data_IF_954546724264
#
_entry.id   IF_954546724264
#
_cell.length_a   1.000
_cell.length_b   1.000
_cell.length_c   1.000
_cell.angle_alpha   90.00
_cell.angle_beta   90.00
_cell.angle_gamma   90.00
#
_symmetry.space_group_name_H-M   'P 1'
#
loop_
_entity.id
_entity.type
_entity.pdbx_description
1 polymer ?
#
# COMPACT_ATOMS: atom_id res chain seq x y z
N UNK A 1 3.18 -18.53 9.25
CA UNK A 1 2.74 -17.76 8.11
C UNK A 1 2.29 -16.41 9.12
N UNK A 2 2.97 -15.74 8.41
CA UNK A 2 2.98 -14.18 9.24
C UNK A 2 2.06 -13.43 8.13
N UNK A 3 0.70 -12.28 8.80
CA UNK A 3 0.10 -11.90 8.20
C UNK A 3 0.14 -9.85 8.56
N UNK A 4 0.17 -9.40 7.83
CA UNK A 4 0.00 -8.11 7.86
C UNK A 4 -1.72 -7.63 7.55
N UNK A 5 -2.01 -6.41 8.70
CA UNK A 5 -2.78 -5.48 8.06
C UNK A 5 -2.14 -4.88 7.15
N UNK A 6 -2.74 -4.14 5.58
CA UNK A 6 -1.88 -3.13 4.94
C UNK A 6 -3.73 -2.21 4.23
N UNK A 7 -3.56 -1.35 3.82
CA UNK A 7 -4.69 -0.04 3.63
C UNK A 7 -3.72 0.51 2.30
N UNK A 8 -4.84 1.01 1.25
CA UNK A 8 -4.33 2.02 0.38
C UNK A 8 -4.04 3.50 1.16
N UNK A 9 -3.48 4.35 1.19
CA UNK A 9 -2.65 5.52 1.31
C UNK A 9 -2.62 6.27 0.37
N UNK A 10 -2.70 7.95 0.82
CA UNK A 10 -2.60 8.53 -0.01
C UNK A 10 -1.20 9.25 0.06
N UNK A 11 -0.79 9.38 -1.27
CA UNK A 11 1.01 10.41 -0.94
C UNK A 11 1.04 11.50 -1.81
N UNK A 12 0.96 13.03 -0.37
CA UNK A 12 1.46 14.11 -1.15
C UNK A 12 2.92 14.63 -0.68
N UNK A 13 3.02 14.80 -2.24
CA UNK A 13 4.12 15.68 -2.18
C UNK A 13 4.17 17.00 -1.60
N UNK A 14 5.38 17.47 -0.62
CA UNK A 14 5.42 18.25 -0.07
C UNK A 14 6.75 18.98 0.07
N UNK A 15 7.08 19.95 -0.59
CA UNK A 15 8.98 20.14 -0.77
C UNK A 15 9.55 19.15 -0.91
N UNK A 16 10.08 18.97 0.00
CA UNK A 16 12.02 18.29 0.10
C UNK A 16 10.95 16.82 0.91
N UNK A 17 9.88 16.34 0.80
CA UNK A 17 9.54 14.89 1.86
C UNK A 17 8.40 14.57 1.03
N UNK A 18 7.84 13.18 0.95
CA UNK A 18 6.49 12.50 0.45
C UNK A 18 6.02 12.25 2.07
N UNK A 19 4.50 13.28 1.55
CA UNK A 19 3.69 12.57 3.04
C UNK A 19 3.00 12.05 3.03
N UNK A 20 2.62 10.93 4.20
CA UNK A 20 1.76 9.57 3.81
C UNK A 20 0.25 10.20 4.65
N UNK A 21 -0.93 9.88 3.91
CA UNK A 21 -2.60 10.45 4.57
C UNK A 21 -3.00 8.79 4.13
N UNK A 22 -3.58 8.77 5.23
CA UNK A 22 -4.31 7.59 5.72
C UNK A 22 -5.84 8.16 5.08
N UNK A 23 -6.90 7.11 4.19
CA UNK A 23 -8.17 7.46 3.54
C UNK A 23 -9.23 7.35 5.13
N UNK A 24 -10.61 8.25 4.87
CA UNK A 24 -11.46 7.61 5.83
C UNK A 24 -12.75 6.81 5.13
N UNK A 25 -13.19 5.92 6.49
CA UNK A 25 -14.38 4.98 6.04
C UNK A 25 -15.26 5.70 4.37
N UNK A 26 -15.41 4.65 3.59
CA UNK A 26 -15.86 5.00 2.47
C UNK A 26 -15.70 6.10 1.69
N UNK A 27 -14.19 6.35 2.05
CA UNK A 27 -14.05 7.41 1.15
C UNK A 27 -13.41 6.86 -0.29
N UNK A 28 -13.10 5.31 -0.24
CA UNK A 28 -13.08 4.78 -1.52
C UNK A 28 -13.78 3.92 -1.65
N UNK A 29 -14.54 3.76 -2.65
CA UNK A 29 -16.11 2.99 -2.44
C UNK A 29 -14.94 1.08 -2.71
N UNK A 30 -15.74 0.20 -2.04
CA UNK A 30 -15.15 -1.27 -1.65
C UNK A 30 -14.91 -1.88 -2.75
N UNK A 31 -16.02 -1.44 -4.24
CA UNK A 31 -15.74 -2.20 -5.71
C UNK A 31 -14.04 -1.73 -6.39
N UNK A 32 -13.73 -0.46 -6.12
CA UNK A 32 -12.24 0.23 -6.71
C UNK A 32 -11.14 -0.66 -6.01
N UNK A 33 -11.95 -0.50 -4.39
CA UNK A 33 -10.69 -1.17 -3.76
C UNK A 33 -10.34 -3.07 -4.01
N UNK A 34 -11.53 -3.21 -3.91
CA UNK A 34 -10.98 -4.71 -5.00
C UNK A 34 -10.66 -4.72 -6.54
N UNK A 35 -10.94 -3.87 -7.66
CA UNK A 35 -10.03 -3.51 -8.12
C UNK A 35 -8.57 -2.98 -8.00
N UNK A 36 -8.21 -2.20 -7.06
CA UNK A 36 -6.48 -2.11 -6.38
C UNK A 36 -6.07 -3.45 -6.03
N UNK A 37 -6.43 -4.36 -5.53
CA UNK A 37 -6.09 -5.70 -5.23
C UNK A 37 -5.80 -6.26 -6.32
N UNK A 38 -7.12 -6.46 -7.13
CA UNK A 38 -6.84 -7.38 -8.71
C UNK A 38 -5.61 -6.82 -9.55
N UNK A 39 -5.67 -5.28 -9.04
CA UNK A 39 -4.23 -5.05 -10.22
C UNK A 39 -2.81 -5.10 -9.21
N UNK A 40 -2.72 -5.44 -8.52
CA UNK A 40 -1.42 -5.06 -7.22
C UNK A 40 -1.39 -7.22 -6.99
N UNK A 41 -2.21 -7.77 -7.55
CA UNK A 41 -1.98 -9.44 -6.83
C UNK A 41 -0.86 -9.82 -7.51
N UNK A 42 -0.33 -9.91 -9.18
CA UNK A 42 0.52 -10.04 -9.73
C UNK A 42 1.99 -9.64 -8.95
N UNK A 43 2.10 -8.64 -8.45
CA UNK A 43 3.22 -7.93 -8.26
C UNK A 43 3.92 -8.81 -6.72
N UNK A 44 2.40 -8.65 -6.02
CA UNK A 44 2.48 -9.48 -5.11
C UNK A 44 3.04 -11.12 -5.22
N UNK A 45 1.94 -11.86 -5.73
CA UNK A 45 2.39 -12.99 -5.99
C UNK A 45 3.53 -13.49 -6.89
N UNK A 46 4.18 -12.70 -7.30
CA UNK A 46 5.90 -13.15 -8.04
C UNK A 46 6.56 -13.17 -6.60
N UNK A 47 6.37 -12.63 -5.59
CA UNK A 47 7.18 -12.13 -4.34
C UNK A 47 6.90 -13.71 -3.26
N UNK A 48 5.59 -14.48 -3.88
CA UNK A 48 5.19 -15.36 -2.92
C UNK A 48 4.05 -15.22 -1.94
N UNK A 49 3.68 -13.98 -2.06
CA UNK A 49 2.87 -13.59 -1.33
C UNK A 49 0.98 -13.24 -1.47
N UNK A 50 0.47 -13.53 -0.59
CA UNK A 50 -1.21 -13.12 -0.70
C UNK A 50 -1.77 -12.06 -0.61
N UNK A 51 -2.17 -10.99 -1.45
CA UNK A 51 -2.98 -10.07 -0.66
C UNK A 51 -4.21 -10.40 -1.02
N UNK A 52 -5.06 -10.11 0.32
CA UNK A 52 -6.53 -10.29 -0.16
C UNK A 52 -7.58 -9.00 0.85
N UNK A 53 -8.31 -8.78 0.42
CA UNK A 53 -9.48 -7.71 0.86
C UNK A 53 -10.41 -8.54 1.99
N UNK A 54 -10.36 -7.62 3.15
CA UNK A 54 -10.98 -8.00 4.04
C UNK A 54 -12.27 -7.42 4.64
N UNK A 55 -12.32 -5.84 4.69
CA UNK A 55 -12.82 -4.74 4.97
C UNK A 55 -12.99 -3.59 3.98
N UNK A 56 -13.77 -2.76 4.25
CA UNK A 56 -13.48 -1.17 4.02
C UNK A 56 -12.31 -0.61 4.77
N UNK A 57 -10.84 -0.13 3.86
CA UNK A 57 -9.31 0.18 3.97
C UNK A 57 -8.44 -0.98 4.97
N UNK A 58 -9.12 -2.13 4.76
CA UNK A 58 -8.43 -3.06 5.75
C UNK A 58 -8.54 -4.45 4.73
N UNK A 59 -7.03 -4.08 4.61
CA UNK A 59 -6.77 -5.81 3.54
C UNK A 59 -5.58 -6.86 4.14
N UNK A 60 -5.34 -7.90 3.85
CA UNK A 60 -4.81 -8.50 4.51
C UNK A 60 -3.48 -8.79 3.19
N UNK A 61 -2.10 -9.16 3.68
CA UNK A 61 -1.14 -9.70 3.40
C UNK A 61 -0.48 -10.46 4.15
N UNK A 62 -0.89 -11.34 2.79
CA UNK A 62 0.09 -13.01 4.08
C UNK A 62 1.63 -13.34 3.34
N UNK A 63 2.72 -13.44 3.89
CA UNK A 63 4.19 -14.17 3.70
C UNK A 63 3.88 -15.10 3.45
N UNK A 64 4.84 -16.02 2.77
CA UNK A 64 5.09 -17.31 2.76
C UNK A 64 5.76 -17.88 4.23
N UNK A 65 6.85 -16.84 4.67
CA UNK A 65 7.70 -17.35 5.44
C UNK A 65 7.47 -16.07 6.72
N UNK A 66 7.99 -16.16 8.30
CA UNK A 66 8.08 -15.16 8.94
C UNK A 66 9.22 -14.16 8.14
N UNK A 67 9.27 -13.49 8.54
CA UNK A 67 10.19 -12.20 7.96
C UNK A 67 10.30 -10.99 8.68
N UNK A 68 11.71 -10.81 9.48
CA UNK A 68 12.13 -10.16 10.73
C UNK A 68 12.11 -8.59 10.02
N UNK A 69 11.13 -7.94 9.56
CA UNK A 69 10.68 -6.86 9.11
C UNK A 69 9.52 -5.86 10.33
N UNK A 70 9.90 -4.56 11.02
CA UNK A 70 9.59 -3.74 11.30
C UNK A 70 8.31 -2.84 10.80
N UNK A 71 7.17 -2.89 10.92
CA UNK A 71 6.11 -1.72 10.56
C UNK A 71 5.90 -1.20 10.96
N UNK A 72 5.53 0.55 10.47
CA UNK A 72 4.79 1.38 11.22
C UNK A 72 2.99 1.30 11.47
N UNK A 73 2.68 1.29 12.42
CA UNK A 73 1.00 1.40 12.55
C UNK A 73 0.99 2.63 11.77
N UNK A 74 -0.41 2.22 10.72
CA UNK A 74 -0.90 3.49 9.62
C UNK A 74 -1.46 4.83 10.66
N UNK A 75 -1.69 4.95 12.37
CA UNK A 75 -2.07 6.01 12.79
C UNK A 75 -0.69 6.71 12.99
N UNK A 76 0.27 5.89 13.05
CA UNK A 76 1.47 6.68 13.78
C UNK A 76 2.19 7.22 12.51
N UNK A 77 1.91 6.48 11.09
CA UNK A 77 2.48 7.32 10.08
C UNK A 77 1.55 8.78 9.16
N UNK A 78 0.55 8.48 9.07
CA UNK A 78 -0.05 9.65 8.97
C UNK A 78 0.08 11.03 9.30
N UNK A 79 0.93 12.20 7.84
CA UNK A 79 1.63 13.28 8.16
C UNK A 79 2.70 13.55 8.33
N UNK A 80 3.50 12.22 8.30
CA UNK A 80 5.00 11.82 8.60
C UNK A 80 5.39 11.71 7.34
N UNK A 81 6.83 11.84 7.24
CA UNK A 81 7.48 11.74 5.68
C UNK A 81 7.69 9.87 5.58
N UNK A 82 7.20 9.71 3.99
CA UNK A 82 7.25 8.45 3.62
C UNK A 82 8.58 7.57 4.23
N UNK A 83 9.67 7.64 3.85
CA UNK A 83 10.87 7.46 3.99
C UNK A 83 11.15 6.75 5.86
N UNK A 84 10.46 7.74 6.24
CA UNK A 84 10.79 7.66 7.89
C UNK A 84 10.09 6.10 8.68
N UNK A 85 9.23 6.49 7.69
CA UNK A 85 7.60 4.86 8.14
C UNK A 85 8.01 3.86 7.02
N UNK A 86 8.57 3.68 6.53
CA UNK A 86 9.17 2.17 5.53
C UNK A 86 9.16 2.03 6.68
N UNK A 87 9.14 -0.02 5.85
CA UNK A 87 9.80 -1.09 6.66
C UNK A 87 11.10 -1.03 7.06
N UNK A 88 11.35 -1.47 8.21
CA UNK A 88 12.96 -1.66 8.87
C UNK A 88 13.20 -2.79 8.74
N UNK A 89 14.56 -3.42 8.44
CA UNK A 89 15.08 -4.77 8.69
C UNK A 89 15.66 -5.51 7.49
N UNK A 90 16.40 -6.65 7.83
CA UNK A 90 17.31 -7.20 7.06
C UNK A 90 17.09 -7.03 5.51
N UNK A 91 15.19 -7.14 5.04
CA UNK A 91 15.10 -7.11 4.13
C UNK A 91 14.54 -5.45 3.66
N UNK A 92 14.72 -4.69 3.87
CA UNK A 92 14.28 -3.48 3.72
C UNK A 92 14.20 -3.22 2.47
N UNK A 93 15.50 -3.29 1.50
CA UNK A 93 15.62 -2.93 0.39
C UNK A 93 14.75 -3.38 -0.54
N UNK A 94 14.26 -5.13 -0.52
CA UNK A 94 13.13 -5.52 -1.04
C UNK A 94 11.76 -4.97 -0.66
N UNK A 95 11.04 -4.54 0.18
CA UNK A 95 9.99 -3.78 0.50
C UNK A 95 10.10 -2.87 -0.14
N UNK A 96 11.13 -2.14 0.08
CA UNK A 96 11.24 -0.63 -0.35
C UNK A 96 11.06 -0.68 -1.47
N UNK A 97 11.62 -1.53 -2.45
CA UNK A 97 10.99 -2.22 -3.95
C UNK A 97 9.72 -1.94 -4.70
N UNK A 98 9.38 -3.77 -3.59
CA UNK A 98 7.99 -3.99 -3.63
C UNK A 98 6.94 -2.37 -3.64
N UNK A 99 7.05 -1.92 -2.33
CA UNK A 99 6.14 -1.02 -2.31
C UNK A 99 6.43 0.54 -3.54
N UNK A 100 7.31 0.38 -3.74
CA UNK A 100 7.74 1.42 -4.78
C UNK A 100 7.00 1.23 -6.68
N UNK A 101 7.18 -0.18 -6.92
CA UNK A 101 6.04 -0.77 -7.99
C UNK A 101 4.88 -0.57 -7.56
N UNK A 102 4.48 -1.01 -6.23
CA UNK A 102 3.21 -0.54 -6.15
C UNK A 102 2.60 0.69 -6.36
N UNK A 103 2.92 1.65 -5.75
CA UNK A 103 2.97 2.75 -6.09
C UNK A 103 2.95 3.51 -7.20
N UNK A 104 3.81 2.58 -8.64
CA UNK A 104 3.46 3.48 -9.65
C UNK A 104 2.83 2.60 -10.59
N UNK A 105 2.01 1.16 -9.93
CA UNK A 105 1.12 0.78 -10.15
C UNK A 105 0.22 1.69 -10.06
N UNK A 106 -0.72 1.99 -9.39
CA UNK A 106 -1.48 2.54 -8.07
C UNK A 106 -1.84 3.89 -8.92
N UNK A 107 -0.26 4.52 -9.08
CA UNK A 107 -0.47 6.09 -9.93
C UNK A 107 -0.82 6.14 -11.10
N UNK A 108 -0.03 5.02 -11.81
CA UNK A 108 -0.67 4.93 -13.20
C UNK A 108 -2.58 4.23 -13.75
N UNK A 109 -2.61 3.43 -12.78
CA UNK A 109 -4.27 3.36 -12.66
C UNK A 109 -4.79 4.34 -12.96
N UNK A 110 -4.79 5.16 -11.82
CA UNK A 110 -5.16 6.75 -10.87
C UNK A 110 -5.29 7.79 -12.45
N UNK A 111 -3.92 8.05 -13.07
CA UNK A 111 -3.70 8.76 -14.00
C UNK A 111 -4.64 8.66 -15.27
N UNK A 112 -4.41 7.44 -15.84
CA UNK A 112 -4.93 6.50 -16.69
C UNK A 112 -6.47 6.84 -16.95
N UNK A 113 -7.33 6.51 -15.97
CA UNK A 113 -8.38 7.48 -15.12
C UNK A 113 -8.87 9.07 -15.46
N UNK A 114 -8.06 9.61 -15.75
CA UNK A 114 -8.73 11.33 -16.01
C UNK A 114 -10.12 10.98 -16.82
N UNK A 115 -10.91 10.00 -17.23
CA UNK A 115 -12.09 9.86 -17.87
C UNK A 115 -13.16 9.59 -16.74
N UNK A 116 -12.85 9.51 -15.24
CA UNK A 116 -13.85 9.12 -14.32
C UNK A 116 -13.72 8.59 -13.24
N UNK A 117 -13.52 9.15 -12.48
CA UNK A 117 -13.14 8.20 -10.71
C UNK A 117 -11.58 7.21 -10.54
N UNK A 118 -10.66 7.69 -10.36
CA UNK A 118 -10.51 7.34 -8.58
C UNK A 118 -9.21 8.34 -7.90
N UNK A 119 -9.41 8.96 -7.61
CA UNK A 119 -7.95 9.41 -6.70
C UNK A 119 -7.78 8.34 -5.77
N UNK A 120 -6.41 7.54 -5.81
CA UNK A 120 -6.15 7.07 -4.86
C UNK A 120 -4.06 7.69 -4.72
#
# INVERSE_FOLDING_TARGET
MDHFHVAPVHLVADWDVLRLFQFEQGEIPIEIQQQLIELLLPLFEEEGMLLQFQSDLCWQLQLPSREPIQTTPIDWATGGNLLSVMPQGENQLRWKKLLNEAQMMLHSAAVNQQSGQLAI
#
